data_IF_660750183405
#
_entry.id   IF_660750183405
#
_cell.length_a   1.000
_cell.length_b   1.000
_cell.length_c   1.000
_cell.angle_alpha   90.00
_cell.angle_beta   90.00
_cell.angle_gamma   90.00
#
_symmetry.space_group_name_H-M   'P 1'
#
loop_
_entity.id
_entity.type
_entity.pdbx_description
1 polymer ?
#
# COMPACT_ATOMS: atom_id res chain seq x y z
N UNK A 1 -4.75 -4.89 -19.32
CA UNK A 1 -3.44 -4.50 -18.81
C UNK A 1 -2.31 -5.07 -19.42
N UNK A 2 -1.19 -4.13 -19.75
CA UNK A 2 -0.20 -4.11 -20.32
C UNK A 2 0.87 -4.89 -19.50
N UNK A 3 1.56 -6.04 -19.96
CA UNK A 3 2.65 -6.40 -18.76
C UNK A 3 3.91 -6.44 -19.43
N UNK A 4 4.41 -6.47 -18.44
CA UNK A 4 6.02 -6.60 -18.33
C UNK A 4 6.63 -4.92 -18.89
N UNK A 5 5.51 -3.57 -18.26
CA UNK A 5 6.12 -2.58 -18.42
C UNK A 5 6.93 -1.86 -17.29
N UNK A 6 8.00 -1.24 -17.70
CA UNK A 6 8.90 -0.69 -17.07
C UNK A 6 8.25 0.99 -16.90
N UNK A 7 8.03 1.82 -16.28
CA UNK A 7 7.98 2.71 -15.48
C UNK A 7 9.26 4.06 -15.54
N UNK A 8 9.07 4.90 -16.70
CA UNK A 8 10.11 5.22 -16.30
C UNK A 8 10.32 7.00 -16.34
N UNK A 9 9.47 7.21 -16.54
CA UNK A 9 9.16 8.73 -15.74
C UNK A 9 7.78 9.17 -16.00
N UNK A 10 6.87 10.73 -15.18
CA UNK A 10 5.61 11.24 -15.49
C UNK A 10 6.32 12.72 -15.95
N UNK A 11 5.57 13.43 -16.39
CA UNK A 11 5.91 14.86 -17.23
C UNK A 11 4.68 15.36 -18.26
N UNK A 12 4.83 16.61 -18.91
CA UNK A 12 3.69 17.36 -19.01
C UNK A 12 3.24 16.71 -20.27
N UNK A 13 3.65 16.22 -21.17
CA UNK A 13 3.55 14.97 -22.25
C UNK A 13 2.79 13.99 -21.69
N UNK A 14 2.89 13.47 -20.73
CA UNK A 14 2.10 11.83 -20.44
C UNK A 14 2.90 11.02 -18.90
N UNK A 15 2.92 9.79 -19.48
CA UNK A 15 3.73 8.54 -19.06
C UNK A 15 4.51 7.97 -19.75
N UNK A 16 5.81 8.09 -19.60
CA UNK A 16 6.65 7.18 -20.23
C UNK A 16 7.09 6.13 -19.76
N UNK A 17 7.25 5.32 -20.53
CA UNK A 17 7.04 3.74 -20.37
C UNK A 17 8.52 2.84 -21.32
N UNK A 18 8.86 1.60 -21.31
CA UNK A 18 9.38 0.90 -22.04
C UNK A 18 8.54 -0.73 -21.63
N UNK A 19 8.51 -1.41 -23.11
CA UNK A 19 7.80 -2.39 -23.30
C UNK A 19 8.66 -3.51 -23.71
N UNK A 20 8.78 -4.21 -23.55
CA UNK A 20 10.09 -5.48 -23.99
C UNK A 20 11.43 -4.44 -25.11
N UNK A 21 11.70 -3.40 -23.96
CA UNK A 21 12.83 -2.80 -24.46
C UNK A 21 12.33 -1.29 -25.31
N UNK A 22 10.98 -1.53 -26.38
CA UNK A 22 10.91 -0.17 -26.79
C UNK A 22 10.44 1.34 -25.95
N UNK A 23 11.10 1.67 -26.10
CA UNK A 23 10.12 3.01 -25.78
C UNK A 23 8.71 3.73 -26.22
N UNK A 24 8.07 4.03 -25.32
CA UNK A 24 6.52 4.16 -25.26
C UNK A 24 6.30 5.80 -24.48
N UNK A 25 5.24 6.45 -25.09
CA UNK A 25 4.95 7.61 -24.70
C UNK A 25 3.24 7.22 -24.42
N UNK A 26 2.72 7.12 -23.45
CA UNK A 26 0.82 7.41 -23.12
C UNK A 26 0.75 8.53 -23.16
N UNK A 27 0.03 9.42 -23.82
CA UNK A 27 -0.41 10.69 -23.93
C UNK A 27 -2.31 10.83 -23.27
N UNK A 28 -1.59 11.28 -21.72
CA UNK A 28 -2.80 10.86 -20.64
C UNK A 28 -2.92 11.81 -19.70
N UNK A 29 -4.16 12.88 -19.84
CA UNK A 29 -4.59 13.58 -19.29
C UNK A 29 -3.99 13.15 -17.26
N UNK A 30 -4.37 11.92 -17.38
CA UNK A 30 -4.15 11.94 -15.07
C UNK A 30 -3.26 10.49 -15.37
N UNK A 31 -2.63 9.97 -14.41
CA UNK A 31 -1.78 9.06 -13.93
C UNK A 31 -2.44 8.75 -12.35
N UNK A 32 -2.98 7.76 -12.46
CA UNK A 32 -3.89 7.23 -11.24
C UNK A 32 -2.82 6.06 -10.49
N UNK A 33 -2.21 6.02 -9.18
CA UNK A 33 -1.20 5.44 -8.83
C UNK A 33 -2.00 4.46 -7.87
N UNK A 34 -1.81 3.42 -8.28
CA UNK A 34 -2.68 2.30 -7.65
C UNK A 34 -1.48 1.16 -6.98
N UNK A 35 -0.03 1.62 -6.70
CA UNK A 35 1.04 0.79 -6.26
C UNK A 35 1.27 0.29 -5.15
N UNK A 36 -0.21 -0.49 -4.34
CA UNK A 36 0.05 -0.67 -3.00
C UNK A 36 -0.61 0.02 -2.09
N UNK A 37 -0.49 -0.09 -0.86
CA UNK A 37 -0.47 0.58 0.38
C UNK A 37 0.92 0.04 1.40
N UNK A 38 0.73 1.12 2.10
CA UNK A 38 1.92 1.08 3.13
C UNK A 38 1.44 1.20 4.88
N UNK A 39 1.42 0.18 5.95
CA UNK A 39 0.72 0.41 7.05
C UNK A 39 0.99 1.93 7.63
N UNK A 40 -0.16 1.92 8.38
CA UNK A 40 0.21 3.40 9.28
C UNK A 40 0.01 3.17 10.69
N UNK A 41 1.06 3.23 11.49
CA UNK A 41 1.12 3.23 13.06
C UNK A 41 1.93 4.28 13.36
N UNK A 42 1.43 5.55 12.85
CA UNK A 42 2.04 6.77 13.44
C UNK A 42 1.74 7.02 14.86
N UNK A 43 1.05 6.02 15.60
CA UNK A 43 0.59 6.36 17.10
C UNK A 43 0.77 5.44 18.01
N UNK A 44 1.73 4.28 17.83
CA UNK A 44 2.24 2.88 17.86
C UNK A 44 3.27 3.19 18.84
N UNK A 45 4.40 3.79 18.43
CA UNK A 45 5.63 4.23 19.32
C UNK A 45 5.06 5.35 20.38
N UNK A 46 4.80 6.78 20.26
CA UNK A 46 4.02 7.27 21.22
C UNK A 46 3.60 6.86 22.25
N UNK A 47 2.27 5.77 21.84
CA UNK A 47 1.40 5.46 22.52
C UNK A 47 1.99 4.25 23.65
N UNK A 48 3.03 3.55 23.05
CA UNK A 48 3.93 2.57 23.68
C UNK A 48 4.98 3.80 25.13
N UNK A 49 5.71 4.87 24.76
CA UNK A 49 6.23 5.68 25.37
C UNK A 49 5.84 6.38 26.41
N UNK A 50 4.20 6.61 26.34
CA UNK A 50 3.18 7.02 27.22
C UNK A 50 3.10 5.59 28.52
N UNK A 51 3.59 4.93 28.32
CA UNK A 51 3.38 3.67 29.14
C UNK A 51 2.14 2.92 28.91
N UNK A 52 1.01 2.80 27.84
CA UNK A 52 0.31 2.26 27.56
C UNK A 52 0.54 1.35 26.44
N UNK A 53 -0.64 0.06 27.23
CA UNK A 53 -0.57 -1.16 26.23
C UNK A 53 -1.08 -0.70 25.00
N UNK A 54 -0.33 -1.47 23.96
CA UNK A 54 -1.02 -1.01 22.83
C UNK A 54 -0.81 -2.55 21.61
N UNK A 55 -2.02 -2.07 21.10
CA UNK A 55 -2.03 -4.07 20.13
C UNK A 55 -2.24 -3.18 18.92
N UNK A 56 -1.27 -3.76 17.96
CA UNK A 56 -1.84 -3.60 16.28
C UNK A 56 -2.66 -4.40 15.68
N UNK A 57 -3.05 -4.76 14.92
CA UNK A 57 -4.13 -5.47 14.17
C UNK A 57 -4.32 -5.01 12.32
N UNK A 58 -4.91 -5.98 11.29
CA UNK A 58 -5.05 -5.20 10.08
C UNK A 58 -4.33 -4.42 9.23
N UNK A 59 -4.76 -3.64 8.81
CA UNK A 59 -3.73 -3.12 7.67
C UNK A 59 -3.04 -2.09 8.44
N UNK A 60 -2.68 -1.41 9.51
CA UNK A 60 -1.99 -0.97 10.77
C UNK A 60 -0.62 -2.05 10.73
N UNK A 61 -1.02 -3.16 11.31
CA UNK A 61 0.03 -4.69 11.28
C UNK A 61 0.46 -4.87 9.82
N UNK A 62 -0.27 -5.15 8.81
CA UNK A 62 0.37 -5.90 7.74
C UNK A 62 -0.91 -4.89 6.62
N UNK A 63 -0.07 -3.93 5.64
CA UNK A 63 -0.98 -3.39 4.61
C UNK A 63 -0.88 -3.71 3.00
N UNK A 64 -0.28 -5.36 3.26
CA UNK A 64 -0.64 -6.35 2.16
C UNK A 64 -1.86 -7.08 1.40
N UNK A 65 -2.35 -6.64 0.55
CA UNK A 65 -3.33 -7.59 -0.41
C UNK A 65 -4.66 -7.01 -0.14
N UNK A 66 -5.74 -8.16 -0.65
CA UNK A 66 -7.01 -7.98 -0.30
C UNK A 66 -7.48 -8.26 1.16
N UNK A 67 -7.38 -7.25 2.13
CA UNK A 67 -7.43 -8.08 3.87
C UNK A 67 -8.00 -8.22 4.59
N UNK A 68 -9.19 -7.45 4.10
CA UNK A 68 -10.81 -7.42 5.10
C UNK A 68 -10.68 -8.71 5.84
N UNK A 69 -10.46 -9.36 5.37
CA UNK A 69 -10.64 -10.93 5.99
C UNK A 69 -9.66 -11.41 7.32
N UNK A 70 -8.44 -10.83 6.85
CA UNK A 70 -6.98 -10.89 8.04
C UNK A 70 -7.62 -9.97 8.79
N UNK A 71 -7.51 -8.98 8.93
CA UNK A 71 -8.11 -7.92 9.47
C UNK A 71 -9.32 -8.14 10.08
N UNK A 72 -10.08 -8.97 9.97
CA UNK A 72 -11.40 -9.38 10.68
C UNK A 72 -10.88 -10.45 11.13
N UNK A 73 -9.86 -11.67 11.21
CA UNK A 73 -9.47 -12.67 11.83
C UNK A 73 -8.67 -12.15 12.96
N UNK A 74 -7.74 -11.19 12.52
CA UNK A 74 -7.03 -10.70 13.89
C UNK A 74 -7.51 -9.67 15.36
N UNK A 75 -8.81 -8.76 14.68
CA UNK A 75 -9.61 -8.50 15.84
C UNK A 75 -9.90 -9.26 16.56
N UNK A 76 -10.76 -10.17 15.55
CA UNK A 76 -11.80 -11.24 16.43
C UNK A 76 -10.53 -12.19 17.50
N UNK A 77 -9.45 -12.73 17.03
CA UNK A 77 -8.26 -13.26 18.01
C UNK A 77 -8.15 -12.68 18.86
N UNK A 78 -7.74 -11.32 18.74
CA UNK A 78 -7.62 -10.61 20.33
C UNK A 78 -8.39 -10.34 21.27
N UNK A 79 -9.62 -10.39 20.32
CA UNK A 79 -10.71 -9.81 21.14
C UNK A 79 -10.89 -11.04 22.03
N UNK A 80 -11.15 -12.46 21.72
CA UNK A 80 -10.88 -13.64 22.28
C UNK A 80 -9.59 -14.58 23.45
N UNK A 81 -8.62 -13.13 22.79
CA UNK A 81 -7.21 -13.45 24.21
C UNK A 81 -7.23 -12.60 25.36
N UNK A 82 -7.55 -11.41 25.24
CA UNK A 82 -7.10 -10.70 26.60
C UNK A 82 -8.90 -10.22 27.15
#
# INVERSE_FOLDING_TARGET
MLAGVSYERIDDAGLHITIGGEPQLLEVDNVIICAGQNPRRELAEPLQAMGKTVHLIGGADVAMELDARRAIAQGTRLALEI
#
